data_IF_928047704572
#
_entry.id   IF_928047704572
#
_cell.length_a   1.000
_cell.length_b   1.000
_cell.length_c   1.000
_cell.angle_alpha   90.00
_cell.angle_beta   90.00
_cell.angle_gamma   90.00
#
_symmetry.space_group_name_H-M   'P 1'
#
loop_
_entity.id
_entity.type
_entity.pdbx_description
1 polymer ?
#
# COMPACT_ATOMS: atom_id res chain seq x y z
N UNK A 1 -26.35 1.55 -78.33
CA UNK A 1 -27.43 1.15 -79.30
C UNK A 1 -28.69 1.09 -77.58
N UNK A 2 -29.51 2.32 -77.95
CA UNK A 2 -30.35 2.45 -77.06
C UNK A 2 -31.70 1.68 -76.63
N UNK A 3 -32.10 1.56 -75.61
CA UNK A 3 -33.36 1.50 -74.80
C UNK A 3 -33.42 1.28 -73.96
N UNK A 4 -33.99 2.63 -73.08
CA UNK A 4 -34.81 2.26 -71.82
C UNK A 4 -36.04 1.48 -71.90
N UNK A 5 -36.64 0.63 -70.87
CA UNK A 5 -38.00 0.54 -70.51
C UNK A 5 -38.50 0.11 -68.76
N UNK A 6 -39.34 1.04 -68.80
CA UNK A 6 -39.68 1.56 -67.31
C UNK A 6 -40.49 0.35 -67.01
N UNK A 7 -41.14 0.24 -65.25
CA UNK A 7 -42.21 0.03 -64.97
C UNK A 7 -42.63 -0.87 -64.69
N UNK A 8 -43.17 -1.39 -63.50
CA UNK A 8 -44.30 -2.08 -62.80
C UNK A 8 -44.63 -3.60 -62.57
N UNK A 9 -44.33 -3.70 -61.09
CA UNK A 9 -45.25 -4.59 -60.39
C UNK A 9 -45.84 -5.72 -60.62
N UNK A 10 -45.82 -6.74 -59.93
CA UNK A 10 -46.96 -7.86 -59.47
C UNK A 10 -46.36 -8.99 -57.50
N UNK A 11 -47.04 -8.13 -57.06
CA UNK A 11 -46.78 -9.45 -55.92
C UNK A 11 -47.39 -10.23 -55.44
N UNK A 12 -46.16 -10.88 -54.87
CA UNK A 12 -45.91 -12.61 -54.53
C UNK A 12 -46.28 -12.14 -52.57
N UNK A 13 -46.74 -12.53 -52.15
CA UNK A 13 -46.90 -12.60 -50.74
C UNK A 13 -46.17 -13.83 -49.92
N UNK A 14 -45.03 -14.07 -49.53
CA UNK A 14 -44.90 -14.98 -49.17
C UNK A 14 -44.66 -15.19 -47.71
N UNK A 15 -45.49 -15.74 -46.70
CA UNK A 15 -45.51 -15.63 -45.46
C UNK A 15 -44.36 -16.85 -44.92
N UNK A 16 -43.46 -15.40 -43.93
CA UNK A 16 -42.89 -16.15 -42.95
C UNK A 16 -43.25 -16.63 -41.71
N UNK A 17 -42.90 -17.62 -41.23
CA UNK A 17 -42.66 -17.80 -39.78
C UNK A 17 -42.49 -16.96 -39.18
N UNK A 18 -42.95 -16.29 -38.00
CA UNK A 18 -42.19 -15.81 -36.95
C UNK A 18 -40.99 -17.00 -36.01
N UNK A 19 -39.98 -16.44 -36.14
CA UNK A 19 -39.08 -16.95 -34.86
C UNK A 19 -38.77 -15.47 -34.18
N UNK A 20 -39.48 -15.34 -33.27
CA UNK A 20 -39.09 -13.91 -32.34
C UNK A 20 -37.35 -13.68 -31.70
N UNK A 21 -36.78 -13.23 -32.27
CA UNK A 21 -35.88 -12.20 -31.70
C UNK A 21 -36.17 -11.28 -30.61
N UNK A 22 -36.50 -11.45 -29.47
CA UNK A 22 -36.80 -10.46 -28.01
C UNK A 22 -35.98 -9.08 -28.09
N UNK A 23 -36.01 -8.09 -28.48
CA UNK A 23 -35.32 -7.27 -28.07
C UNK A 23 -35.16 -6.90 -26.57
N UNK A 24 -33.97 -7.01 -26.30
CA UNK A 24 -33.69 -6.56 -24.98
C UNK A 24 -32.51 -4.87 -25.19
N UNK A 25 -32.92 -3.67 -25.40
CA UNK A 25 -32.30 -2.34 -25.41
C UNK A 25 -31.19 -2.60 -23.91
N UNK A 26 -29.89 -2.77 -24.41
CA UNK A 26 -28.78 -2.28 -23.36
C UNK A 26 -28.99 -1.14 -23.56
N UNK A 27 -28.90 -0.95 -22.41
CA UNK A 27 -27.64 0.91 -22.05
C UNK A 27 -25.97 0.32 -22.35
N UNK A 28 -25.44 0.86 -23.02
CA UNK A 28 -24.23 1.16 -22.89
C UNK A 28 -23.51 1.13 -21.87
N UNK A 29 -23.13 -0.38 -20.89
CA UNK A 29 -21.85 -0.18 -20.14
C UNK A 29 -20.58 -0.28 -20.68
N UNK A 30 -20.29 0.86 -20.17
CA UNK A 30 -18.88 1.62 -20.55
C UNK A 30 -17.71 0.22 -20.06
N UNK A 31 -17.30 -0.19 -20.93
CA UNK A 31 -15.96 -1.32 -20.42
C UNK A 31 -15.41 -1.02 -19.25
N UNK A 32 -15.13 -1.96 -18.36
CA UNK A 32 -14.31 -1.75 -16.94
C UNK A 32 -13.06 -2.21 -17.24
N UNK A 33 -12.40 -0.94 -16.98
CA UNK A 33 -10.23 -1.29 -17.16
C UNK A 33 -10.52 -2.90 -16.79
N UNK A 34 -10.04 -3.34 -17.66
CA UNK A 34 -9.24 -4.85 -17.18
C UNK A 34 -8.78 -4.73 -15.67
N UNK A 35 -8.65 -5.57 -14.62
CA UNK A 35 -7.71 -5.83 -13.64
C UNK A 35 -6.04 -5.69 -13.81
N UNK A 36 -5.47 -5.16 -13.22
CA UNK A 36 -3.79 -4.23 -13.64
C UNK A 36 -3.24 -6.25 -13.00
N UNK A 37 -2.39 -6.44 -14.12
CA UNK A 37 -1.95 -7.98 -13.87
C UNK A 37 -1.11 -7.98 -12.83
N UNK A 38 -1.33 -8.89 -11.64
CA UNK A 38 -1.13 -9.03 -10.51
C UNK A 38 -1.96 -9.36 -9.40
N UNK A 39 -2.91 -9.28 -9.20
CA UNK A 39 -4.19 -10.03 -8.57
C UNK A 39 -4.13 -11.45 -8.54
N UNK A 40 -3.35 -12.02 -7.30
CA UNK A 40 -3.36 -14.02 -7.41
C UNK A 40 -4.96 -13.54 -6.97
N UNK A 41 -5.52 -14.69 -8.12
CA UNK A 41 -6.71 -15.64 -7.79
C UNK A 41 -7.36 -15.83 -6.57
N UNK A 42 -7.03 -14.95 -5.43
CA UNK A 42 -7.76 -14.93 -4.28
C UNK A 42 -9.48 -14.70 -4.61
N UNK A 43 -10.53 -15.65 -3.93
CA UNK A 43 -11.93 -15.02 -3.80
C UNK A 43 -11.68 -13.60 -3.65
N UNK A 44 -12.64 -12.52 -3.73
CA UNK A 44 -12.89 -11.29 -3.15
C UNK A 44 -13.21 -11.52 -1.71
N UNK A 45 -12.64 -11.52 -1.05
CA UNK A 45 -12.92 -11.71 0.23
C UNK A 45 -12.78 -10.25 1.02
N UNK A 46 -13.61 -9.84 0.34
CA UNK A 46 -14.26 -8.40 1.27
C UNK A 46 -13.81 -8.74 2.78
N UNK A 47 -12.51 -7.77 2.51
CA UNK A 47 -11.45 -7.52 4.03
C UNK A 47 -12.43 -6.14 5.06
N UNK A 48 -12.07 -6.38 6.20
CA UNK A 48 -12.45 -4.97 6.78
C UNK A 48 -11.92 -4.24 6.35
N UNK A 49 -12.08 -2.72 6.84
CA UNK A 49 -11.59 -1.44 5.91
C UNK A 49 -10.28 -1.48 6.21
N UNK A 50 -10.31 -1.72 8.11
CA UNK A 50 -8.82 -1.14 8.65
C UNK A 50 -7.78 -2.21 7.97
N UNK A 51 -8.12 -3.58 7.39
CA UNK A 51 -6.96 -4.56 6.84
C UNK A 51 -6.96 -4.28 5.34
N UNK A 52 -7.76 -3.57 4.53
CA UNK A 52 -7.93 -2.91 3.57
C UNK A 52 -6.65 -1.83 3.36
N UNK A 53 -6.82 -0.86 4.33
CA UNK A 53 -6.32 0.55 4.55
C UNK A 53 -5.03 0.31 4.92
N UNK A 54 -4.49 -0.92 5.40
CA UNK A 54 -3.04 -1.61 5.62
C UNK A 54 -2.89 -1.87 4.48
N UNK A 55 -3.45 -2.89 3.61
CA UNK A 55 -2.62 -3.34 2.46
C UNK A 55 -2.27 -2.43 1.54
N UNK A 56 -3.43 -1.33 1.10
CA UNK A 56 -2.96 -0.59 0.45
C UNK A 56 -1.56 0.50 1.04
N UNK A 57 -1.17 0.66 2.26
CA UNK A 57 0.05 0.80 2.83
C UNK A 57 1.55 -0.22 2.49
N UNK A 58 0.97 -1.30 2.86
CA UNK A 58 2.20 -2.40 3.39
C UNK A 58 2.40 -2.83 1.14
N UNK A 59 1.52 -3.02 0.51
CA UNK A 59 1.54 -3.13 -1.04
C UNK A 59 2.91 -2.40 -1.62
N UNK A 60 3.02 -1.18 -1.06
CA UNK A 60 4.01 -0.65 -1.49
C UNK A 60 5.75 -0.88 -0.88
N UNK A 61 5.56 -1.68 0.13
CA UNK A 61 7.14 -2.16 1.04
C UNK A 61 6.86 -3.39 0.77
N UNK A 62 8.66 -3.79 1.26
CA UNK A 62 8.76 -5.39 1.37
C UNK A 62 8.04 -5.47 3.17
N UNK A 63 7.10 -5.78 3.82
CA UNK A 63 7.05 -6.05 5.08
C UNK A 63 5.80 -7.05 5.32
N UNK A 64 6.06 -7.72 6.13
CA UNK A 64 5.11 -8.83 6.53
C UNK A 64 4.16 -7.70 7.97
N UNK A 65 3.26 -8.07 8.11
CA UNK A 65 2.21 -7.50 9.03
C UNK A 65 0.91 -8.39 9.55
N UNK A 66 0.15 -8.13 11.08
CA UNK A 66 -0.69 -9.20 11.30
C UNK A 66 -1.88 -8.11 12.20
N UNK A 67 -3.08 -7.88 11.84
CA UNK A 67 -3.74 -7.16 12.36
C UNK A 67 -5.24 -7.74 12.84
N UNK A 68 -5.19 -8.20 14.19
CA UNK A 68 -6.31 -8.55 14.84
C UNK A 68 -7.67 -8.04 15.18
N UNK A 69 -8.53 -8.33 14.65
CA UNK A 69 -9.66 -7.68 14.73
C UNK A 69 -10.47 -8.73 14.96
N UNK A 70 -11.82 -8.71 15.34
CA UNK A 70 -13.17 -9.43 15.53
C UNK A 70 -13.08 -11.17 15.89
N UNK A 71 -11.27 -11.12 17.04
CA UNK A 71 -11.52 -12.93 17.11
C UNK A 71 -10.52 -13.17 15.84
N UNK A 72 -10.12 -12.70 14.72
CA UNK A 72 -9.77 -13.41 13.79
C UNK A 72 -8.06 -12.14 13.43
N UNK A 73 -7.20 -13.18 13.03
CA UNK A 73 -5.52 -12.21 12.53
C UNK A 73 -5.63 -12.77 11.05
N UNK A 74 -5.72 -11.18 10.71
CA UNK A 74 -5.35 -10.75 9.18
C UNK A 74 -3.95 -10.29 8.65
N UNK A 75 -3.31 -11.93 8.33
CA UNK A 75 -1.58 -11.62 7.80
C UNK A 75 -1.44 -11.37 6.74
N UNK A 76 -1.04 -10.08 6.35
CA UNK A 76 -0.19 -9.18 5.02
C UNK A 76 0.71 -9.54 4.79
N UNK A 77 1.45 -9.74 3.61
CA UNK A 77 2.66 -10.40 3.43
C UNK A 77 2.98 -9.35 1.97
N UNK A 78 3.41 -8.34 1.97
CA UNK A 78 3.81 -7.84 0.98
C UNK A 78 5.98 -7.77 0.63
N UNK A 79 5.96 -7.87 -0.72
CA UNK A 79 7.12 -7.97 -1.22
C UNK A 79 7.63 -6.44 -2.15
N UNK A 80 6.33 -5.60 -1.54
CA UNK A 80 6.81 -3.90 -2.52
C UNK A 80 6.23 -3.97 -3.76
N UNK A 81 6.98 -2.79 -4.18
CA UNK A 81 7.56 -2.81 -5.59
C UNK A 81 8.22 -3.59 -6.65
N UNK A 82 7.59 -3.97 -7.75
CA UNK A 82 8.27 -5.44 -8.89
C UNK A 82 8.42 -4.40 -10.14
N UNK A 83 9.65 -4.68 -10.79
CA UNK A 83 9.66 -3.06 -11.94
C UNK A 83 8.92 -4.09 -13.54
N UNK A 84 8.33 -5.29 -13.18
CA UNK A 84 7.58 -6.25 -14.52
C UNK A 84 6.68 -7.00 -13.69
N UNK A 85 5.71 -7.46 -14.56
CA UNK A 85 5.14 -8.35 -14.34
C UNK A 85 5.28 -9.83 -14.09
N UNK A 86 4.02 -10.43 -13.48
CA UNK A 86 4.17 -11.89 -13.66
C UNK A 86 4.88 -12.61 -11.77
N UNK A 87 5.01 -11.79 -10.69
CA UNK A 87 5.35 -12.23 -9.82
C UNK A 87 4.36 -12.29 -8.72
N UNK A 88 4.67 -13.28 -7.65
CA UNK A 88 3.03 -13.93 -7.04
C UNK A 88 3.79 -13.78 -6.15
N UNK A 89 2.93 -13.83 -5.26
CA UNK A 89 3.38 -13.95 -2.99
C UNK A 89 2.68 -15.02 -2.52
N UNK A 90 3.07 -15.59 -2.02
CA UNK A 90 2.59 -16.89 -1.38
C UNK A 90 3.30 -16.63 -0.19
N UNK A 91 1.50 -17.16 0.89
CA UNK A 91 1.75 -18.04 2.13
C UNK A 91 2.19 -19.27 2.37
N UNK A 92 3.06 -20.08 2.15
CA UNK A 92 3.25 -21.36 2.09
C UNK A 92 3.04 -22.32 3.30
N UNK A 93 3.49 -21.59 4.19
CA UNK A 93 3.28 -22.41 5.93
C UNK A 93 2.73 -21.62 7.21
N UNK A 94 1.68 -21.57 8.00
CA UNK A 94 1.75 -21.02 8.99
C UNK A 94 1.55 -22.19 10.38
N UNK A 95 2.47 -21.66 10.93
CA UNK A 95 2.37 -22.56 11.94
C UNK A 95 1.90 -22.29 13.35
N UNK A 96 1.13 -22.31 14.38
CA UNK A 96 0.51 -22.15 15.41
C UNK A 96 1.18 -22.81 16.86
N UNK A 97 1.23 -21.90 17.53
CA UNK A 97 1.67 -22.22 19.46
C UNK A 97 1.02 -21.37 20.30
N UNK A 98 -0.04 -21.72 20.77
CA UNK A 98 -0.72 -20.39 21.81
C UNK A 98 -0.92 -19.15 21.68
N UNK A 99 -0.25 -18.37 21.43
CA UNK A 99 -0.53 -16.84 20.90
C UNK A 99 -0.01 -16.60 19.99
N UNK A 100 0.86 -17.60 19.26
CA UNK A 100 2.08 -17.31 18.30
C UNK A 100 2.03 -18.05 17.64
N UNK A 101 2.11 -16.99 16.03
CA UNK A 101 1.74 -17.44 14.49
C UNK A 101 3.50 -17.45 13.76
N UNK A 102 3.99 -18.01 13.27
CA UNK A 102 5.30 -18.03 12.07
C UNK A 102 4.49 -18.45 11.34
N UNK A 103 4.71 -17.41 10.07
CA UNK A 103 4.17 -16.99 8.74
C UNK A 103 5.16 -17.76 7.69
N UNK A 104 5.63 -17.92 6.83
CA UNK A 104 6.59 -18.16 6.25
C UNK A 104 5.42 -18.33 4.67
N UNK A 105 6.58 -17.15 3.65
CA UNK A 105 5.94 -16.78 2.69
C UNK A 105 7.31 -16.65 1.43
N UNK A 106 6.91 -17.12 0.23
CA UNK A 106 7.65 -16.90 -1.03
C UNK A 106 7.39 -15.33 -1.89
N UNK A 107 8.17 -15.52 -2.82
CA UNK A 107 8.05 -14.85 -3.89
C UNK A 107 8.60 -15.64 -4.75
N UNK A 108 7.18 -15.46 -5.85
CA UNK A 108 7.40 -16.31 -7.23
C UNK A 108 7.48 -15.59 -8.29
N UNK A 109 8.90 -15.33 -8.94
CA UNK A 109 9.30 -14.82 -10.23
C UNK A 109 8.67 -15.34 -11.19
N UNK A 110 8.38 -14.15 -12.27
CA UNK A 110 7.80 -14.92 -13.54
C UNK A 110 8.48 -15.39 -14.05
N UNK A 111 8.01 -16.62 -14.96
CA UNK A 111 8.79 -17.76 -15.84
C UNK A 111 8.79 -17.15 -17.25
N UNK A 112 10.13 -16.61 -17.43
CA UNK A 112 10.91 -16.35 -18.98
C UNK A 112 10.46 -14.62 -18.66
N UNK A 113 10.66 -14.15 -20.19
CA UNK A 113 9.95 -12.45 -20.58
C UNK A 113 9.09 -12.25 -19.92
N UNK A 114 8.86 -10.92 -19.00
CA UNK A 114 8.20 -10.23 -18.32
C UNK A 114 7.79 -8.74 -19.19
N UNK A 115 6.68 -7.97 -18.87
CA UNK A 115 6.19 -6.72 -19.16
C UNK A 115 6.64 -5.98 -18.09
N UNK A 116 7.85 -5.06 -18.56
CA UNK A 116 7.68 -3.82 -18.13
C UNK A 116 6.74 -2.85 -17.17
N UNK A 117 6.33 -3.11 -16.19
CA UNK A 117 5.24 -2.43 -15.90
C UNK A 117 5.23 -2.51 -14.19
N UNK A 118 4.89 -1.90 -13.54
CA UNK A 118 5.41 -1.71 -12.01
C UNK A 118 4.11 -2.70 -11.34
N UNK A 119 4.59 -3.69 -10.35
CA UNK A 119 3.42 -4.34 -9.59
C UNK A 119 3.89 -4.77 -8.48
N UNK A 120 2.73 -4.76 -7.51
CA UNK A 120 2.76 -4.81 -5.87
C UNK A 120 2.24 -6.04 -5.60
N UNK A 121 2.62 -7.07 -5.84
CA UNK A 121 2.66 -8.32 -5.15
C UNK A 121 2.27 -8.54 -3.95
N UNK A 122 1.41 -9.46 -3.33
CA UNK A 122 0.83 -9.19 -1.71
C UNK A 122 0.21 -10.86 -1.52
N UNK A 123 0.31 -11.09 -0.36
CA UNK A 123 -0.72 -12.04 0.03
C UNK A 123 -1.61 -11.79 1.38
N UNK A 124 -2.97 -12.28 1.31
CA UNK A 124 -3.56 -11.93 2.67
C UNK A 124 -4.16 -13.41 2.82
N UNK A 125 -3.42 -13.62 4.45
CA UNK A 125 -4.45 -15.08 4.78
C UNK A 125 -5.25 -14.68 5.70
N UNK A 126 -6.41 -14.99 6.17
CA UNK A 126 -7.18 -14.91 7.12
C UNK A 126 -6.81 -16.38 8.36
N UNK A 127 -6.36 -15.76 9.43
CA UNK A 127 -6.66 -17.01 10.77
C UNK A 127 -7.83 -17.00 11.64
N UNK A 128 -8.40 -18.20 12.35
CA UNK A 128 -9.37 -18.23 12.95
C UNK A 128 -8.49 -18.27 14.18
N UNK A 129 -8.51 -17.15 15.32
CA UNK A 129 -8.05 -16.54 16.82
C UNK A 129 -7.36 -15.29 16.62
N UNK A 130 -7.08 -14.93 17.63
CA UNK A 130 -6.06 -13.67 18.06
C UNK A 130 -4.66 -13.97 18.18
N UNK A 131 -3.77 -14.18 17.49
CA UNK A 131 -2.07 -13.88 17.99
C UNK A 131 -1.90 -12.70 17.76
N UNK A 132 -0.99 -12.29 19.27
CA UNK A 132 -0.59 -10.82 19.44
C UNK A 132 0.72 -11.29 18.61
N UNK A 133 1.48 -12.14 18.78
CA UNK A 133 2.89 -12.77 18.18
C UNK A 133 3.42 -13.54 16.50
N UNK A 134 2.84 -12.42 15.92
CA UNK A 134 2.94 -12.89 14.67
C UNK A 134 4.54 -12.85 13.96
N UNK A 135 5.24 -13.52 13.40
CA UNK A 135 6.53 -13.62 13.06
C UNK A 135 6.59 -14.18 11.56
N UNK A 136 7.27 -13.48 10.85
CA UNK A 136 7.41 -13.46 9.69
C UNK A 136 8.94 -13.87 9.04
N UNK A 137 8.93 -15.29 8.11
CA UNK A 137 10.13 -15.67 7.51
C UNK A 137 9.82 -15.88 6.19
N UNK A 138 10.98 -15.70 5.24
CA UNK A 138 10.74 -16.11 3.94
C UNK A 138 11.31 -17.38 3.71
N UNK A 139 10.44 -18.59 2.58
CA UNK A 139 10.68 -19.67 2.28
C UNK A 139 12.29 -19.97 2.41
N UNK A 140 13.12 -21.29 2.83
CA UNK A 140 14.09 -21.03 3.07
C UNK A 140 14.92 -21.07 4.27
N UNK A 141 14.01 -20.27 5.51
CA UNK A 141 13.82 -19.67 6.67
C UNK A 141 15.06 -18.51 6.64
N UNK A 142 14.96 -17.74 5.37
CA UNK A 142 15.60 -16.36 5.50
C UNK A 142 15.01 -15.56 6.34
N UNK A 143 15.21 -14.23 6.72
CA UNK A 143 14.45 -13.68 7.51
C UNK A 143 13.94 -12.44 6.52
N UNK A 144 12.07 -12.21 6.45
CA UNK A 144 11.67 -11.23 6.38
C UNK A 144 11.55 -10.30 7.24
N UNK A 145 11.77 -8.96 6.47
CA UNK A 145 11.30 -7.88 7.12
C UNK A 145 9.86 -7.74 7.25
N UNK A 146 9.92 -7.43 8.80
CA UNK A 146 8.26 -6.88 9.43
C UNK A 146 8.11 -5.71 10.27
N UNK A 147 6.43 -5.15 10.36
CA UNK A 147 6.29 -4.25 11.45
C UNK A 147 6.59 -4.31 12.64
N UNK A 148 7.40 -3.57 13.26
CA UNK A 148 7.75 -3.88 14.92
C UNK A 148 7.31 -2.38 15.58
N UNK A 149 6.77 -2.78 16.68
CA UNK A 149 5.99 -1.61 17.24
C UNK A 149 5.15 -1.05 17.33
N UNK A 150 4.52 -1.32 16.03
CA UNK A 150 2.62 -0.69 15.83
C UNK A 150 1.85 -1.70 16.03
N UNK A 151 0.56 -0.99 16.54
CA UNK A 151 -0.52 -1.86 16.55
C UNK A 151 -1.39 -1.35 16.03
N UNK A 152 -2.49 -1.86 15.41
CA UNK A 152 -3.61 -1.55 14.57
C UNK A 152 -3.09 -1.30 13.10
N UNK A 153 -4.78 -0.02 12.85
CA UNK A 153 -4.19 -0.30 10.87
C UNK A 153 -3.33 0.34 10.70
N UNK A 154 -2.33 0.73 9.77
CA UNK A 154 -1.58 1.55 9.50
C UNK A 154 -2.19 2.19 7.56
N UNK A 155 -2.15 3.47 7.89
CA UNK A 155 -2.13 4.18 6.80
C UNK A 155 -1.29 5.15 5.98
N UNK A 156 -0.97 5.97 4.75
CA UNK A 156 -0.39 6.67 4.66
C UNK A 156 -0.83 7.74 4.47
N UNK A 157 -0.11 8.29 5.22
CA UNK A 157 -0.25 10.03 5.10
C UNK A 157 0.67 10.64 4.01
N UNK A 158 2.08 10.17 3.82
CA UNK A 158 2.69 10.68 3.43
C UNK A 158 3.77 9.55 3.57
N UNK A 159 5.05 9.33 2.53
CA UNK A 159 6.22 8.45 2.53
C UNK A 159 7.12 8.37 1.53
N UNK A 160 8.13 7.86 1.46
CA UNK A 160 9.80 8.00 0.94
C UNK A 160 9.61 6.41 0.69
N UNK A 161 11.16 6.09 0.59
CA UNK A 161 11.54 4.40 0.35
C UNK A 161 11.31 3.45 1.47
N UNK A 162 11.64 4.57 3.05
CA UNK A 162 12.21 3.25 4.07
C UNK A 162 12.08 4.54 5.10
N UNK A 163 10.50 5.55 4.75
CA UNK A 163 9.85 6.14 6.20
C UNK A 163 8.34 6.40 5.77
N UNK A 164 7.42 5.74 6.33
CA UNK A 164 6.31 6.09 6.29
C UNK A 164 5.45 6.55 7.66
N UNK A 165 4.80 7.56 6.64
CA UNK A 165 4.12 8.62 8.61
C UNK A 165 2.88 8.50 7.72
N UNK A 166 2.05 7.94 8.87
CA UNK A 166 0.40 7.30 8.96
C UNK A 166 -0.15 8.31 10.22
N UNK A 167 0.29 9.08 11.01
CA UNK A 167 -0.51 10.18 11.62
C UNK A 167 0.63 11.14 11.46
N UNK A 168 -0.42 12.92 11.10
CA UNK A 168 0.55 14.08 11.62
C UNK A 168 -0.67 14.83 12.04
N UNK A 169 -0.35 15.56 13.06
CA UNK A 169 -0.97 16.49 13.75
C UNK A 169 -0.24 17.70 13.72
N UNK A 170 -0.43 19.21 13.85
CA UNK A 170 -0.09 20.29 13.99
C UNK A 170 -0.78 21.37 15.02
N UNK A 171 -0.63 21.57 16.03
CA UNK A 171 -0.86 23.04 16.92
C UNK A 171 0.01 24.16 17.60
N UNK A 172 -0.48 25.04 17.72
CA UNK A 172 0.38 25.98 18.20
C UNK A 172 1.33 25.75 19.37
N UNK A 173 1.14 24.58 20.12
CA UNK A 173 2.23 23.99 21.09
C UNK A 173 2.43 22.77 20.55
N UNK A 174 2.56 22.20 19.40
CA UNK A 174 2.47 20.74 19.28
C UNK A 174 2.22 20.51 17.54
N UNK A 175 3.78 20.14 17.41
CA UNK A 175 3.83 19.17 16.21
C UNK A 175 4.56 17.79 16.64
N UNK A 176 3.38 16.55 16.31
CA UNK A 176 3.42 15.49 16.64
C UNK A 176 3.65 14.61 14.71
N UNK A 177 3.85 13.60 14.90
CA UNK A 177 4.09 12.76 13.45
C UNK A 177 4.11 11.24 14.06
N UNK A 178 3.71 10.81 13.65
CA UNK A 178 3.89 8.68 14.14
C UNK A 178 4.01 7.73 12.60
N UNK A 179 4.97 6.79 12.75
CA UNK A 179 4.37 6.22 11.81
C UNK A 179 5.60 4.93 11.51
N UNK A 180 5.94 4.54 10.62
CA UNK A 180 6.86 3.19 10.78
C UNK A 180 8.25 3.63 9.49
N UNK A 181 9.57 3.11 9.95
CA UNK A 181 10.95 3.27 9.26
C UNK A 181 11.68 2.63 9.34
N UNK A 182 12.16 2.07 8.17
CA UNK A 182 13.36 1.06 8.13
C UNK A 182 14.77 1.90 8.03
N UNK A 183 15.31 2.00 8.89
CA UNK A 183 16.22 3.06 9.19
C UNK A 183 17.55 2.38 9.33
N UNK A 184 18.73 2.94 9.99
CA UNK A 184 19.92 2.32 9.71
C UNK A 184 20.12 2.65 11.43
N UNK A 185 20.43 2.30 12.61
CA UNK A 185 20.56 2.04 13.47
C UNK A 185 19.07 2.44 14.47
N UNK A 186 17.86 2.46 14.13
CA UNK A 186 16.49 2.89 14.36
C UNK A 186 16.57 4.28 14.31
N UNK A 187 17.68 5.06 13.76
CA UNK A 187 17.43 6.34 14.24
C UNK A 187 16.53 7.49 13.39
N UNK A 188 15.74 7.63 13.30
CA UNK A 188 15.01 8.84 12.47
C UNK A 188 15.20 10.41 13.06
N UNK A 189 15.67 11.11 11.96
CA UNK A 189 15.59 12.31 12.08
C UNK A 189 14.87 13.38 11.51
N UNK A 190 14.53 14.29 12.50
CA UNK A 190 13.89 15.65 11.69
C UNK A 190 14.08 16.77 11.56
N UNK A 191 13.75 17.92 11.15
CA UNK A 191 14.07 18.95 10.86
C UNK A 191 12.32 19.71 11.47
N UNK A 192 12.54 21.11 11.67
CA UNK A 192 11.26 21.72 11.60
C UNK A 192 11.96 23.18 10.84
N UNK A 193 11.01 23.35 9.49
CA UNK A 193 11.32 23.97 8.51
C UNK A 193 11.29 25.31 8.33
N UNK A 194 11.15 26.60 8.41
CA UNK A 194 10.07 27.75 8.11
C UNK A 194 9.55 27.64 6.33
N UNK A 195 9.09 28.50 5.63
CA UNK A 195 8.33 28.62 4.11
C UNK A 195 9.90 28.68 3.18
N UNK A 196 10.90 29.16 3.79
CA UNK A 196 12.12 29.39 3.14
C UNK A 196 12.88 27.65 2.66
N UNK A 197 12.49 26.90 3.85
CA UNK A 197 13.79 25.49 3.63
C UNK A 197 14.84 25.72 5.22
N UNK A 198 14.65 27.37 5.89
CA UNK A 198 15.35 27.30 6.54
C UNK A 198 15.25 26.30 7.78
N UNK A 199 16.09 25.42 8.10
CA UNK A 199 15.91 24.97 9.70
C UNK A 199 15.89 25.98 10.96
N UNK A 200 14.41 25.77 11.80
CA UNK A 200 14.31 26.41 13.04
C UNK A 200 14.75 25.69 13.68
N UNK A 201 14.41 24.20 14.07
CA UNK A 201 14.97 23.46 15.27
C UNK A 201 15.02 21.71 14.04
N UNK A 202 15.94 21.23 14.86
CA UNK A 202 16.01 19.73 14.62
C UNK A 202 16.19 18.43 15.86
N UNK A 203 15.99 17.36 15.27
CA UNK A 203 16.34 16.37 16.34
C UNK A 203 15.87 15.13 15.79
N UNK A 204 16.08 14.21 16.55
CA UNK A 204 16.27 12.62 16.11
C UNK A 204 14.89 11.97 17.27
N UNK A 205 14.60 10.84 16.84
CA UNK A 205 13.70 9.94 17.35
C UNK A 205 14.26 8.73 17.08
N UNK A 206 13.85 7.32 18.49
CA UNK A 206 14.40 6.33 17.62
C UNK A 206 13.22 5.22 17.98
N UNK A 207 13.03 4.36 16.32
CA UNK A 207 12.04 3.72 15.78
C UNK A 207 12.15 2.16 17.01
N UNK A 208 11.28 1.81 16.81
CA UNK A 208 11.13 0.53 17.89
C UNK A 208 12.09 -0.51 17.18
N UNK A 209 12.10 -0.77 15.86
CA UNK A 209 13.43 -1.19 15.10
C UNK A 209 13.98 -0.92 14.06
N UNK A 210 15.51 -1.41 14.11
CA UNK A 210 16.11 -0.38 12.76
C UNK A 210 15.69 -1.58 11.43
N UNK A 211 16.29 -1.34 10.07
CA UNK A 211 16.39 -2.28 8.49
C UNK A 211 17.36 -3.49 9.45
N UNK A 212 16.67 -4.73 9.22
CA UNK A 212 15.68 -4.83 8.28
C UNK A 212 14.67 -4.79 8.47
N UNK A 213 14.06 -4.30 9.76
CA UNK A 213 12.50 -4.26 9.98
C UNK A 213 12.03 -2.68 9.67
N UNK A 214 11.01 -2.78 9.81
CA UNK A 214 10.00 -1.26 10.37
C UNK A 214 9.91 -1.43 11.51
N UNK A 215 10.82 -0.54 11.96
CA UNK A 215 9.73 0.42 13.60
C UNK A 215 9.57 1.71 13.56
N UNK A 216 8.53 1.35 14.62
CA UNK A 216 7.22 2.21 14.68
C UNK A 216 8.18 3.82 14.81
N UNK A 217 8.10 4.85 15.16
CA UNK A 217 8.68 5.96 15.38
C UNK A 217 7.39 6.95 15.95
N UNK A 218 7.75 8.20 16.76
CA UNK A 218 7.70 8.75 17.10
C UNK A 218 7.86 9.94 17.21
N UNK A 219 7.65 11.20 16.68
CA UNK A 219 8.41 12.47 16.25
C UNK A 219 7.13 13.80 17.32
N UNK A 220 7.81 13.94 18.30
CA UNK A 220 7.27 15.03 19.23
C UNK A 220 8.23 16.27 19.35
N UNK A 221 7.27 17.33 18.77
CA UNK A 221 7.93 18.85 18.63
C UNK A 221 7.01 20.03 19.32
N UNK A 222 7.29 19.76 20.94
CA UNK A 222 6.75 20.64 21.63
C UNK A 222 7.34 22.20 21.60
N UNK A 223 6.33 23.53 21.85
CA UNK A 223 6.20 24.73 21.23
C UNK A 223 7.35 25.01 20.08
N UNK A 224 6.85 24.76 18.76
CA UNK A 224 7.38 24.97 17.68
C UNK A 224 7.79 26.09 17.49
N UNK A 225 8.70 26.29 16.69
CA UNK A 225 9.59 27.71 16.65
C UNK A 225 8.23 28.55 15.60
N UNK A 226 7.89 29.89 16.14
CA UNK A 226 7.57 30.77 15.42
C UNK A 226 7.95 30.90 13.73
N UNK A 227 7.09 30.88 12.92
CA UNK A 227 7.18 30.59 11.29
C UNK A 227 7.71 29.19 11.31
N UNK A 228 7.23 28.46 11.93
CA UNK A 228 6.76 27.10 11.65
C UNK A 228 5.92 26.76 10.40
N UNK A 229 7.15 26.26 9.29
CA UNK A 229 6.08 25.60 7.43
C UNK A 229 5.92 24.47 7.59
N UNK A 230 6.70 23.40 7.91
CA UNK A 230 7.05 22.33 7.55
C UNK A 230 7.87 21.14 8.70
N UNK A 231 7.42 20.32 8.64
CA UNK A 231 7.99 18.94 9.26
C UNK A 231 8.41 18.04 8.23
N UNK A 232 9.90 17.79 8.41
CA UNK A 232 10.97 16.79 7.50
C UNK A 232 11.17 15.79 8.11
N UNK A 233 11.12 14.78 8.02
CA UNK A 233 11.11 13.62 8.54
C UNK A 233 11.99 12.82 7.75
N UNK A 234 13.09 12.28 8.08
CA UNK A 234 14.43 11.78 7.34
C UNK A 234 15.47 10.55 7.89
N UNK A 235 15.85 10.12 7.23
CA UNK A 235 17.00 9.57 7.41
C UNK A 235 18.72 10.56 7.26
N UNK A 236 19.77 10.65 8.23
CA UNK A 236 20.93 11.15 8.23
C UNK A 236 21.55 9.85 7.52
N UNK A 237 22.69 10.13 5.94
CA UNK A 237 23.36 8.91 6.07
C UNK A 237 23.86 8.70 7.13
N UNK A 238 24.83 7.39 6.97
CA UNK A 238 25.74 7.43 7.86
C UNK A 238 27.23 7.44 7.49
N UNK A 239 27.51 7.67 6.09
CA UNK A 239 28.49 8.13 5.30
C UNK A 239 29.00 9.42 5.53
N UNK A 240 27.88 10.24 5.17
CA UNK A 240 28.27 11.53 4.84
C UNK A 240 27.03 12.74 5.70
N UNK A 241 26.12 12.22 6.38
CA UNK A 241 25.17 12.91 7.09
C UNK A 241 24.26 13.67 6.15
N UNK A 242 24.27 13.57 4.68
CA UNK A 242 23.12 13.58 3.60
C UNK A 242 21.61 13.00 4.42
N UNK A 243 21.20 13.92 3.81
CA UNK A 243 19.28 13.56 4.15
C UNK A 243 18.92 12.84 3.24
N UNK A 244 18.56 11.78 3.46
CA UNK A 244 18.10 10.55 2.20
C UNK A 244 16.86 10.03 3.24
N UNK A 245 15.64 9.57 2.00
CA UNK A 245 14.47 9.16 2.54
C UNK A 245 13.61 10.15 3.11
N UNK A 246 13.81 11.44 3.04
CA UNK A 246 12.98 12.20 3.23
C UNK A 246 11.41 12.22 2.89
N UNK A 247 10.72 13.11 4.32
CA UNK A 247 9.13 13.20 4.00
C UNK A 247 8.87 14.41 4.35
N UNK A 248 7.97 15.35 3.65
CA UNK A 248 8.26 16.64 4.41
C UNK A 248 6.38 16.88 4.62
N UNK A 249 6.04 17.41 5.84
CA UNK A 249 4.63 17.41 6.07
C UNK A 249 4.55 18.89 6.40
N UNK A 250 3.59 19.71 5.69
CA UNK A 250 3.28 20.98 5.93
C UNK A 250 2.56 20.67 7.28
N UNK A 251 3.08 22.12 7.78
CA UNK A 251 2.24 22.69 8.96
C UNK A 251 1.34 23.90 8.81
N UNK A 252 0.45 24.09 9.10
CA UNK A 252 -0.56 25.07 8.59
C UNK A 252 -0.31 26.54 9.18
N UNK A 253 -0.45 27.30 8.19
CA UNK A 253 0.21 28.82 8.83
C UNK A 253 -1.13 29.30 9.90
N UNK A 254 -1.90 28.54 10.16
CA UNK A 254 -2.81 29.28 10.91
C UNK A 254 -2.29 29.61 12.28
N UNK A 255 -0.96 28.69 12.79
CA UNK A 255 -0.55 29.07 14.15
C UNK A 255 0.20 29.89 14.18
N UNK A 256 0.65 30.92 13.50
CA UNK A 256 1.79 32.12 14.23
C UNK A 256 0.99 33.71 14.23
N UNK A 257 0.62 33.42 15.13
CA UNK A 257 -0.16 34.41 15.99
C UNK A 257 1.00 34.94 17.42
#
# INVERSE_FOLDING_TARGET
MQKIRLLVLVLFAIGILVAGCSANNGIGENPVPGEPPGMGEGEHQIYPESVMETLETLKAIHAGFAIVENGKTFVIVSYGEKPTAGYEVRIVDIKTEGERAVVTAELIEPDGPAAMVLTYPYAVEVLDGAYSEVEFHEAGGEYFPQIVGWVGPISTQERSNNIVVSAFAAAPDMVYATGIARVFEATVSYEVQDAAGNVLTEGYTTAASGGPDWGFFEVRVTHPPVGAAKLVVFQASAKDGSMTDAVALPIPIRFST
#
